data_IF_615304869503
#
_entry.id   IF_615304869503
#
_cell.length_a   1.000
_cell.length_b   1.000
_cell.length_c   1.000
_cell.angle_alpha   90.00
_cell.angle_beta   90.00
_cell.angle_gamma   90.00
#
_symmetry.space_group_name_H-M   'P 1'
#
loop_
_entity.id
_entity.type
_entity.pdbx_description
1 polymer ?
#
# COMPACT_ATOMS: atom_id res chain seq x y z
N UNK A 1 -23.80 28.46 -20.71
CA UNK A 1 -23.03 29.28 -21.67
C UNK A 1 -23.26 28.86 -22.95
N UNK A 2 -23.51 29.32 -23.88
CA UNK A 2 -24.00 29.39 -25.45
C UNK A 2 -22.65 29.49 -25.85
N UNK A 3 -22.25 27.93 -26.30
CA UNK A 3 -21.24 28.22 -27.43
C UNK A 3 -21.13 28.83 -28.61
N UNK A 4 -22.23 28.65 -29.17
CA UNK A 4 -21.86 29.92 -30.49
C UNK A 4 -21.61 30.76 -30.23
N UNK A 5 -22.67 31.91 -28.94
CA UNK A 5 -21.83 33.12 -28.75
C UNK A 5 -20.45 33.33 -28.79
N UNK A 6 -20.08 32.25 -27.92
CA UNK A 6 -18.30 32.35 -27.48
C UNK A 6 -17.82 32.26 -28.98
N UNK A 7 -17.98 31.46 -29.41
CA UNK A 7 -17.61 30.97 -30.43
C UNK A 7 -17.28 32.02 -31.79
N UNK A 8 -18.70 32.55 -31.80
CA UNK A 8 -18.73 34.05 -32.58
C UNK A 8 -17.87 35.26 -32.28
N UNK A 9 -17.86 35.59 -30.70
CA UNK A 9 -16.73 37.01 -30.19
C UNK A 9 -15.63 36.51 -30.34
N UNK A 10 -15.63 34.95 -30.17
CA UNK A 10 -13.77 34.61 -30.16
C UNK A 10 -13.23 34.36 -31.89
N UNK A 11 -14.06 34.47 -32.95
CA UNK A 11 -13.89 34.46 -34.13
C UNK A 11 -13.26 35.64 -34.35
N UNK A 12 -14.03 36.61 -33.73
CA UNK A 12 -13.86 38.52 -34.09
C UNK A 12 -12.16 38.82 -33.14
N UNK A 13 -12.53 38.48 -32.14
CA UNK A 13 -11.33 38.58 -31.63
C UNK A 13 -10.02 37.93 -31.73
N UNK A 14 -10.15 37.19 -32.47
CA UNK A 14 -9.14 36.24 -33.36
C UNK A 14 -8.61 37.37 -34.53
N UNK A 15 -9.10 37.98 -35.06
CA UNK A 15 -8.78 38.96 -36.32
C UNK A 15 -8.51 40.52 -35.91
N UNK A 16 -9.16 40.31 -34.58
CA UNK A 16 -8.55 42.15 -33.92
C UNK A 16 -7.23 42.42 -33.73
N UNK A 17 -6.82 43.23 -34.38
CA UNK A 17 -5.06 43.96 -33.85
C UNK A 17 -5.37 44.36 -33.30
N UNK A 18 -5.81 43.71 -31.78
CA UNK A 18 -5.22 45.00 -30.01
C UNK A 18 -3.85 45.52 -29.68
N UNK A 19 -4.01 46.78 -29.47
CA UNK A 19 -2.94 48.19 -29.16
C UNK A 19 -2.24 46.87 -27.96
N UNK A 20 -1.38 46.28 -27.35
CA UNK A 20 -0.43 46.03 -26.25
C UNK A 20 -1.23 46.41 -24.80
N UNK A 21 -1.57 46.09 -24.19
CA UNK A 21 -2.10 45.69 -22.78
C UNK A 21 -3.14 46.40 -22.57
N UNK A 22 -3.86 47.04 -23.80
CA UNK A 22 -5.13 48.08 -24.34
C UNK A 22 -6.18 46.47 -24.78
N UNK A 23 -7.83 46.99 -24.37
CA UNK A 23 -8.40 46.22 -25.61
C UNK A 23 -9.23 47.22 -26.21
N UNK A 24 -8.34 48.17 -26.97
CA UNK A 24 -8.83 48.91 -28.20
C UNK A 24 -7.60 48.43 -29.43
N UNK A 25 -8.37 48.34 -30.43
CA UNK A 25 -7.69 47.63 -31.32
C UNK A 25 -8.26 48.07 -33.16
N UNK A 26 -7.78 47.42 -33.96
CA UNK A 26 -8.24 47.36 -34.99
C UNK A 26 -9.02 46.22 -35.85
N UNK A 27 -9.80 46.17 -36.52
CA UNK A 27 -10.47 44.95 -37.33
C UNK A 27 -10.58 45.26 -38.98
N UNK A 28 -10.00 44.33 -39.24
CA UNK A 28 -10.10 44.56 -41.17
C UNK A 28 -11.51 43.81 -41.71
N UNK A 29 -12.22 43.98 -41.76
CA UNK A 29 -13.48 43.21 -43.06
C UNK A 29 -13.01 42.99 -43.76
N UNK A 30 -12.66 41.58 -44.05
CA UNK A 30 -11.97 41.67 -44.98
C UNK A 30 -13.29 40.37 -45.85
N UNK A 31 -14.47 39.91 -45.14
CA UNK A 31 -15.27 38.96 -45.62
C UNK A 31 -16.92 39.25 -45.17
N UNK A 32 -17.64 38.70 -45.72
CA UNK A 32 -19.48 38.93 -45.61
C UNK A 32 -19.56 37.65 -44.26
N UNK A 33 -18.62 37.52 -43.72
CA UNK A 33 -18.94 36.64 -42.37
C UNK A 33 -18.07 37.34 -40.93
N UNK A 34 -17.19 37.91 -41.21
CA UNK A 34 -16.79 38.71 -40.47
C UNK A 34 -17.07 40.49 -40.54
N UNK A 35 -18.15 40.87 -41.45
CA UNK A 35 -19.17 41.58 -41.40
C UNK A 35 -20.51 41.32 -40.55
N UNK A 36 -21.15 40.30 -41.02
CA UNK A 36 -22.39 39.28 -40.17
C UNK A 36 -21.81 39.58 -39.12
N UNK A 37 -20.89 38.88 -38.63
CA UNK A 37 -20.22 38.73 -36.62
C UNK A 37 -20.23 39.75 -36.35
N UNK A 38 -19.55 40.86 -36.93
CA UNK A 38 -19.36 42.26 -36.19
C UNK A 38 -20.87 42.78 -36.11
N UNK A 39 -21.74 43.22 -36.94
CA UNK A 39 -23.02 43.46 -37.15
C UNK A 39 -23.93 42.59 -35.55
N UNK A 40 -23.63 41.47 -35.95
CA UNK A 40 -24.04 40.93 -34.46
C UNK A 40 -23.94 40.95 -33.42
N UNK A 41 -22.67 41.61 -33.02
CA UNK A 41 -21.99 40.98 -32.02
C UNK A 41 -22.60 42.75 -30.98
N UNK A 42 -22.19 43.69 -32.38
CA UNK A 42 -22.60 45.36 -31.70
C UNK A 42 -24.07 45.58 -31.82
N UNK A 43 -24.74 45.04 -32.13
CA UNK A 43 -26.21 44.86 -32.40
C UNK A 43 -26.65 44.39 -30.48
N UNK A 44 -25.98 43.55 -30.01
CA UNK A 44 -25.97 42.88 -28.64
C UNK A 44 -25.00 43.34 -27.71
N UNK A 45 -24.85 44.91 -28.23
CA UNK A 45 -23.53 45.59 -26.96
C UNK A 45 -23.51 44.92 -25.79
N UNK A 46 -24.78 44.91 -25.04
CA UNK A 46 -24.99 44.56 -23.72
C UNK A 46 -24.68 43.17 -23.08
N UNK A 47 -24.62 42.32 -23.97
CA UNK A 47 -24.12 41.25 -23.82
C UNK A 47 -22.77 40.62 -24.22
N UNK A 48 -22.01 41.68 -25.60
CA UNK A 48 -20.90 41.16 -25.76
C UNK A 48 -19.95 41.78 -25.41
N UNK A 49 -20.20 43.34 -25.19
CA UNK A 49 -19.39 44.19 -24.59
C UNK A 49 -18.25 44.85 -25.68
N UNK A 50 -18.61 45.01 -27.19
CA UNK A 50 -18.01 45.16 -28.35
C UNK A 50 -18.87 46.65 -28.66
N UNK A 51 -17.69 47.58 -29.07
CA UNK A 51 -18.19 48.97 -29.25
C UNK A 51 -17.04 49.34 -30.47
N UNK A 52 -17.56 50.13 -31.19
CA UNK A 52 -17.05 50.98 -32.52
C UNK A 52 -17.01 52.06 -31.72
N UNK A 53 -16.13 52.69 -31.34
CA UNK A 53 -15.75 54.49 -30.87
C UNK A 53 -16.07 55.29 -32.13
N UNK A 54 -15.35 55.12 -33.28
CA UNK A 54 -15.67 56.28 -34.40
C UNK A 54 -16.44 55.98 -35.47
N UNK A 55 -17.02 54.62 -35.39
CA UNK A 55 -17.67 54.17 -36.89
C UNK A 55 -19.22 53.96 -36.15
N UNK A 56 -20.34 54.43 -37.15
CA UNK A 56 -21.68 53.98 -37.52
C UNK A 56 -22.07 52.62 -37.68
N UNK A 57 -22.09 51.68 -36.74
CA UNK A 57 -22.74 50.31 -37.12
C UNK A 57 -23.05 49.68 -38.32
N UNK A 58 -24.13 50.44 -38.56
CA UNK A 58 -24.63 50.01 -40.16
C UNK A 58 -24.37 50.55 -41.66
N UNK A 59 -23.20 51.57 -41.41
CA UNK A 59 -22.65 51.94 -42.27
C UNK A 59 -21.56 51.54 -42.72
N UNK A 60 -21.01 50.38 -41.82
CA UNK A 60 -19.16 49.51 -41.85
C UNK A 60 -19.57 48.73 -43.13
N UNK A 61 -18.55 48.23 -43.94
CA UNK A 61 -18.78 47.67 -45.45
C UNK A 61 -17.38 46.68 -45.43
N UNK A 62 -17.87 45.77 -46.45
CA UNK A 62 -15.87 44.74 -46.75
C UNK A 62 -15.32 45.42 -47.86
N UNK A 63 -13.84 45.59 -47.08
CA UNK A 63 -12.64 45.82 -47.30
C UNK A 63 -12.46 47.20 -46.03
N UNK A 64 -13.14 47.75 -45.05
CA UNK A 64 -13.21 48.30 -44.07
C UNK A 64 -12.42 48.18 -42.75
N UNK A 65 -11.31 49.03 -41.95
CA UNK A 65 -10.85 48.91 -41.17
C UNK A 65 -11.54 49.62 -40.34
N UNK A 66 -11.87 49.19 -39.21
CA UNK A 66 -12.81 49.55 -37.81
C UNK A 66 -12.08 49.49 -37.00
N UNK A 67 -12.38 51.11 -35.89
CA UNK A 67 -11.58 50.85 -34.62
C UNK A 67 -12.45 50.14 -33.79
N UNK A 68 -12.09 48.98 -32.77
CA UNK A 68 -12.96 48.61 -31.65
C UNK A 68 -12.23 48.25 -30.55
N UNK A 69 -13.66 48.54 -29.51
CA UNK A 69 -12.97 48.71 -28.03
C UNK A 69 -13.89 47.80 -27.17
N UNK A 70 -12.90 46.44 -26.55
CA UNK A 70 -13.85 45.47 -25.87
C UNK A 70 -13.89 45.84 -24.70
N UNK A 71 -15.12 45.50 -24.29
CA UNK A 71 -15.23 45.78 -22.74
C UNK A 71 -15.19 44.32 -21.86
N UNK A 72 -15.82 43.95 -21.14
CA UNK A 72 -16.18 42.67 -20.72
C UNK A 72 -17.51 42.34 -20.81
N UNK A 73 -17.21 41.00 -21.59
CA UNK A 73 -18.79 39.84 -21.94
C UNK A 73 -19.27 39.94 -20.67
N UNK A 74 -20.55 39.38 -20.48
CA UNK A 74 -21.35 38.71 -20.29
C UNK A 74 -20.43 37.68 -19.46
N UNK A 75 -20.47 36.98 -18.35
CA UNK A 75 -19.49 36.07 -17.38
C UNK A 75 -20.58 34.40 -18.15
N UNK A 76 -21.54 34.49 -19.08
CA UNK A 76 -22.50 33.32 -19.27
C UNK A 76 -21.82 33.08 -20.85
N UNK A 77 -21.36 34.00 -21.85
CA UNK A 77 -20.45 33.51 -22.96
C UNK A 77 -18.72 33.24 -22.73
N UNK A 78 -18.41 33.13 -21.62
CA UNK A 78 -17.16 32.58 -21.41
C UNK A 78 -15.90 34.10 -20.56
N UNK A 79 -15.07 33.73 -20.83
CA UNK A 79 -13.86 34.73 -20.63
C UNK A 79 -13.38 35.18 -21.55
N UNK A 80 -12.70 36.46 -21.95
CA UNK A 80 -12.22 37.36 -22.60
C UNK A 80 -11.51 37.94 -21.94
N UNK A 81 -10.23 37.86 -22.04
CA UNK A 81 -9.08 38.64 -20.51
C UNK A 81 -8.00 39.29 -21.39
N UNK A 82 -7.42 40.12 -20.82
CA UNK A 82 -6.33 40.96 -21.89
C UNK A 82 -5.17 39.81 -21.38
N UNK A 83 -4.77 39.36 -20.16
CA UNK A 83 -3.66 38.20 -20.35
C UNK A 83 -3.90 36.69 -19.58
N UNK A 84 -3.33 36.19 -19.54
CA UNK A 84 -3.04 35.13 -18.90
C UNK A 84 -3.67 35.23 -17.32
N UNK A 85 -2.71 36.42 -16.91
CA UNK A 85 -2.94 37.11 -15.55
C UNK A 85 -4.05 37.23 -14.67
N UNK A 86 -4.87 37.88 -15.55
CA UNK A 86 -6.07 38.71 -15.55
C UNK A 86 -6.97 37.20 -15.29
N UNK A 87 -6.57 35.81 -16.41
CA UNK A 87 -7.88 35.06 -16.20
C UNK A 87 -7.58 34.14 -14.63
N UNK A 88 -6.58 34.15 -14.48
CA UNK A 88 -6.47 33.51 -12.84
C UNK A 88 -6.63 34.81 -11.57
N UNK A 89 -7.02 35.80 -12.17
CA UNK A 89 -7.82 36.62 -10.90
C UNK A 89 -8.74 36.06 -10.23
N UNK A 90 -9.82 35.37 -11.35
CA UNK A 90 -11.18 34.64 -10.83
C UNK A 90 -10.55 33.07 -9.98
N UNK A 91 -11.18 33.25 -8.71
CA UNK A 91 -11.04 32.26 -7.85
C UNK A 91 -11.43 30.68 -8.26
N UNK A 92 -12.50 30.30 -9.32
CA UNK A 92 -12.76 29.87 -9.93
C UNK A 92 -11.82 28.93 -11.15
N UNK A 93 -11.34 30.36 -11.58
CA UNK A 93 -10.57 29.68 -12.60
C UNK A 93 -8.95 29.32 -12.10
N UNK A 94 -9.01 29.66 -11.05
CA UNK A 94 -7.67 28.82 -9.96
C UNK A 94 -7.56 27.79 -9.46
N UNK A 95 -8.67 27.06 -9.80
CA UNK A 95 -9.06 25.79 -9.29
C UNK A 95 -9.71 24.71 -10.42
N UNK A 96 -10.40 25.53 -11.71
CA UNK A 96 -10.49 24.31 -12.86
C UNK A 96 -10.32 25.06 -14.00
N UNK A 97 -10.56 24.73 -15.10
CA UNK A 97 -10.24 25.09 -16.40
C UNK A 97 -12.05 25.71 -16.60
N UNK A 98 -11.81 26.55 -17.23
CA UNK A 98 -13.39 27.57 -17.89
C UNK A 98 -13.57 26.97 -19.18
N UNK A 99 -14.93 26.84 -19.42
CA UNK A 99 -15.03 25.98 -20.24
C UNK A 99 -15.23 27.04 -21.61
N UNK A 100 -14.89 27.53 -21.59
CA UNK A 100 -14.60 28.40 -22.93
C UNK A 100 -13.69 29.99 -22.14
N UNK A 101 -12.68 30.01 -22.72
CA UNK A 101 -11.66 31.46 -22.76
C UNK A 101 -11.04 31.65 -23.98
N UNK A 102 -10.27 33.13 -24.22
CA UNK A 102 -9.72 33.89 -25.14
C UNK A 102 -8.50 34.73 -24.15
N UNK A 103 -7.81 34.48 -24.81
CA UNK A 103 -6.78 35.11 -24.21
C UNK A 103 -5.98 36.17 -25.37
N UNK A 104 -5.69 37.34 -25.21
CA UNK A 104 -5.89 38.66 -25.90
C UNK A 104 -4.51 39.17 -26.59
N UNK A 105 -3.37 39.06 -25.39
CA UNK A 105 -2.14 39.04 -25.61
C UNK A 105 -1.26 38.09 -26.33
N UNK A 106 -1.63 36.99 -25.45
CA UNK A 106 -1.55 35.17 -26.13
C UNK A 106 -2.22 35.03 -27.94
N UNK A 107 -3.07 35.45 -28.05
CA UNK A 107 -4.13 35.79 -29.04
C UNK A 107 -4.48 33.90 -29.29
N UNK A 108 -5.20 33.47 -28.12
CA UNK A 108 -5.52 32.08 -27.62
C UNK A 108 -6.83 31.78 -27.48
N UNK A 109 -7.12 30.79 -28.20
CA UNK A 109 -8.64 30.59 -28.09
C UNK A 109 -8.85 28.82 -27.32
N UNK A 110 -9.08 29.02 -25.95
CA UNK A 110 -8.96 27.51 -25.18
C UNK A 110 -9.74 26.78 -25.85
N UNK A 111 -10.57 26.86 -27.20
CA UNK A 111 -11.78 25.79 -27.90
C UNK A 111 -10.71 25.84 -29.59
N UNK A 112 -10.49 26.26 -30.07
CA UNK A 112 -10.08 26.58 -31.19
C UNK A 112 -8.81 25.42 -31.87
N UNK A 113 -9.13 24.44 -30.94
CA UNK A 113 -8.51 23.18 -31.01
C UNK A 113 -6.45 23.60 -31.57
N UNK A 114 -6.27 24.65 -31.85
CA UNK A 114 -4.45 25.09 -31.79
C UNK A 114 -4.11 24.41 -30.85
N UNK A 115 -2.63 24.39 -31.11
CA UNK A 115 -1.56 24.19 -29.60
C UNK A 115 -1.74 24.99 -28.80
N UNK A 116 -1.80 24.84 -27.53
CA UNK A 116 -2.32 25.79 -26.22
C UNK A 116 -0.77 26.76 -25.81
N UNK A 117 -0.63 27.88 -25.88
CA UNK A 117 1.07 28.27 -25.16
C UNK A 117 1.94 27.28 -24.04
N UNK A 118 2.79 27.56 -23.99
CA UNK A 118 3.18 27.30 -23.04
C UNK A 118 2.83 27.09 -21.51
N UNK A 119 2.45 28.82 -21.32
CA UNK A 119 1.80 29.44 -19.93
C UNK A 119 0.42 28.26 -19.92
N UNK A 120 0.05 27.91 -20.95
CA UNK A 120 -1.24 27.77 -20.88
C UNK A 120 -1.51 25.95 -20.48
N UNK A 121 -0.14 25.52 -21.05
CA UNK A 121 0.07 23.68 -21.30
C UNK A 121 0.41 23.48 -19.50
N UNK A 122 1.32 24.84 -18.76
CA UNK A 122 2.01 24.63 -17.72
C UNK A 122 0.85 25.03 -16.71
N UNK A 123 -0.36 26.03 -16.87
CA UNK A 123 -1.82 26.13 -15.71
C UNK A 123 -2.61 24.65 -16.54
N UNK A 124 -2.50 24.24 -16.99
CA UNK A 124 -3.80 22.73 -16.96
C UNK A 124 -2.73 21.56 -16.19
N UNK A 125 -1.26 21.67 -16.45
CA UNK A 125 -0.90 20.57 -15.42
C UNK A 125 -0.59 20.90 -13.80
N UNK A 126 -0.71 22.24 -13.38
CA UNK A 126 -1.12 23.02 -12.38
C UNK A 126 -2.67 22.60 -11.86
N UNK A 127 -3.41 22.73 -12.60
CA UNK A 127 -5.04 22.31 -12.39
C UNK A 127 -5.23 20.69 -12.10
N UNK A 128 -4.48 19.51 -12.58
CA UNK A 128 -4.17 18.41 -12.62
C UNK A 128 -3.39 18.24 -10.90
N UNK A 129 -2.73 18.84 -10.56
CA UNK A 129 -2.04 18.90 -9.08
C UNK A 129 -2.85 19.24 -8.15
N UNK A 130 -3.86 20.60 -8.64
CA UNK A 130 -4.63 20.63 -7.74
C UNK A 130 -5.72 19.97 -7.42
N UNK A 131 -6.68 19.38 -8.78
CA UNK A 131 -7.20 18.29 -8.75
C UNK A 131 -6.88 17.11 -7.93
N UNK A 132 -5.84 16.68 -7.25
CA UNK A 132 -5.23 15.29 -6.99
C UNK A 132 -5.10 15.74 -5.23
N UNK A 133 -4.51 17.47 -4.85
CA UNK A 133 -4.61 17.94 -3.31
C UNK A 133 -6.14 18.04 -3.22
N UNK A 134 -6.95 18.17 -4.32
CA UNK A 134 -8.22 17.96 -3.85
C UNK A 134 -8.93 16.98 -3.17
N UNK A 135 -8.34 15.82 -4.21
CA UNK A 135 -8.81 14.55 -3.93
C UNK A 135 -8.27 14.45 -2.38
N UNK A 136 -6.92 14.66 -2.25
CA UNK A 136 -6.42 14.43 -0.77
C UNK A 136 -6.57 15.59 0.65
N UNK A 137 -7.48 16.92 0.02
CA UNK A 137 -8.33 17.15 0.92
C UNK A 137 -9.50 16.89 1.21
N UNK A 138 -9.79 17.41 2.57
CA UNK A 138 -11.62 17.02 2.74
C UNK A 138 -12.72 17.52 1.99
N UNK A 139 -12.09 18.42 1.35
CA UNK A 139 -12.57 19.08 0.77
C UNK A 139 -12.23 20.80 -0.30
N UNK A 140 -12.70 20.83 -1.51
CA UNK A 140 -11.98 21.92 -2.14
C UNK A 140 -13.32 22.95 -2.71
N UNK A 141 -13.40 24.01 -1.77
CA UNK A 141 -13.66 25.16 -2.05
C UNK A 141 -13.86 25.71 -3.25
N UNK A 142 -14.50 25.45 -4.48
CA UNK A 142 -14.21 25.43 -5.89
C UNK A 142 -14.70 27.27 -6.05
N UNK A 143 -15.68 27.90 -5.09
CA UNK A 143 -15.97 29.10 -5.02
C UNK A 143 -14.94 30.43 -4.38
N UNK A 144 -14.55 29.78 -3.30
CA UNK A 144 -13.27 30.72 -2.83
C UNK A 144 -11.93 30.18 -2.89
N UNK A 145 -11.97 28.97 -3.83
CA UNK A 145 -10.02 28.57 -4.33
C UNK A 145 -10.15 27.72 -3.40
N UNK A 146 -10.29 27.25 -1.94
CA UNK A 146 -9.45 27.13 -1.04
C UNK A 146 -9.37 24.81 -0.93
N UNK A 147 -7.98 24.25 -0.34
CA UNK A 147 -8.46 23.04 -0.05
C UNK A 147 -8.54 23.10 1.52
N UNK A 148 -9.37 22.48 2.22
CA UNK A 148 -9.29 22.29 3.34
C UNK A 148 -8.84 20.59 3.88
N UNK A 149 -8.18 20.97 5.23
CA UNK A 149 -7.39 19.37 5.46
C UNK A 149 -7.90 19.83 7.09
N UNK A 150 -8.39 18.32 7.32
CA UNK A 150 -8.86 18.11 8.73
C UNK A 150 -7.60 17.69 9.46
N UNK A 151 -6.78 18.42 10.33
CA UNK A 151 -6.33 17.86 11.43
C UNK A 151 -5.89 19.09 13.07
N UNK A 152 -6.19 18.44 14.06
CA UNK A 152 -6.65 19.03 15.14
C UNK A 152 -7.49 20.26 15.04
N UNK A 153 -8.31 20.22 14.20
CA UNK A 153 -9.51 21.21 13.69
C UNK A 153 -9.01 21.81 12.08
N UNK A 154 -9.20 22.72 11.78
CA UNK A 154 -9.46 23.29 10.46
C UNK A 154 -7.93 23.85 9.56
N UNK A 155 -7.46 23.03 8.94
CA UNK A 155 -6.33 23.80 8.05
C UNK A 155 -6.29 23.85 6.63
N UNK A 156 -6.57 25.09 6.41
CA UNK A 156 -7.09 25.72 5.10
C UNK A 156 -5.72 25.99 4.52
N UNK A 157 -5.88 25.65 2.74
CA UNK A 157 -4.94 26.26 1.64
C UNK A 157 -5.43 26.93 0.73
N UNK A 158 -5.23 28.05 0.92
CA UNK A 158 -5.62 28.64 -0.17
C UNK A 158 -4.75 28.93 -1.20
N UNK A 159 -5.43 28.53 -2.54
CA UNK A 159 -4.97 28.59 -4.10
C UNK A 159 -4.96 29.94 -4.40
N UNK A 160 -3.90 30.24 -4.52
CA UNK A 160 -3.32 31.75 -4.46
C UNK A 160 -2.13 31.14 -5.16
N UNK A 161 -1.68 31.79 -6.78
CA UNK A 161 -0.86 31.78 -7.64
C UNK A 161 -0.84 33.06 -8.08
N UNK A 162 0.01 33.60 -9.18
CA UNK A 162 0.06 34.36 -9.95
C UNK A 162 1.08 33.62 -11.41
N UNK A 163 1.04 34.69 -12.74
CA UNK A 163 2.06 34.01 -13.72
C UNK A 163 3.18 33.77 -13.60
N UNK A 164 4.07 34.26 -12.46
CA UNK A 164 5.01 33.72 -12.60
C UNK A 164 5.50 32.28 -12.03
N UNK A 165 4.24 31.89 -10.77
CA UNK A 165 4.73 30.47 -10.08
C UNK A 165 4.06 29.66 -11.20
N UNK A 166 3.37 29.90 -12.28
CA UNK A 166 2.99 29.16 -13.05
C UNK A 166 4.12 28.55 -14.37
N UNK A 167 4.89 30.01 -14.58
CA UNK A 167 5.83 29.72 -15.64
C UNK A 167 6.96 29.21 -15.01
N UNK A 168 7.22 29.28 -13.61
CA UNK A 168 8.15 28.70 -13.03
C UNK A 168 8.22 27.31 -12.26
N UNK A 169 6.86 26.82 -12.64
CA UNK A 169 6.63 25.44 -12.67
C UNK A 169 7.26 24.45 -12.75
N UNK A 170 7.50 23.46 -12.21
CA UNK A 170 8.55 22.53 -12.32
C UNK A 170 7.40 21.08 -12.96
N UNK A 171 6.99 21.19 -14.42
CA UNK A 171 6.16 20.42 -14.71
C UNK A 171 6.52 18.87 -14.44
N UNK A 172 7.99 18.57 -14.81
CA UNK A 172 8.04 17.14 -14.48
C UNK A 172 7.58 16.68 -13.16
N UNK A 173 8.13 17.24 -12.16
CA UNK A 173 7.82 16.42 -10.58
C UNK A 173 6.25 17.01 -10.35
N UNK A 174 5.12 17.31 -10.99
CA UNK A 174 3.88 17.27 -11.29
C UNK A 174 3.49 16.16 -11.74
N UNK A 175 3.99 15.89 -12.76
CA UNK A 175 3.88 14.53 -13.47
C UNK A 175 4.12 13.48 -12.86
N UNK A 176 5.32 13.77 -11.86
CA UNK A 176 5.65 12.24 -11.47
C UNK A 176 4.96 11.46 -10.17
N UNK A 177 4.60 13.01 -9.55
CA UNK A 177 3.35 12.76 -8.15
C UNK A 177 2.21 12.40 -8.42
N UNK A 178 1.28 12.88 -9.54
CA UNK A 178 -0.04 12.29 -10.43
C UNK A 178 0.36 10.95 -10.70
N UNK A 179 1.15 10.49 -11.42
CA UNK A 179 1.57 9.39 -11.59
C UNK A 179 1.86 8.35 -10.60
N UNK A 180 2.63 8.76 -9.71
CA UNK A 180 2.79 7.66 -8.37
C UNK A 180 1.58 7.20 -7.28
N UNK A 181 0.70 8.55 -7.85
CA UNK A 181 -0.48 8.38 -6.73
C UNK A 181 -1.64 7.51 -7.87
N UNK A 182 -1.94 7.67 -8.46
CA UNK A 182 -3.00 6.86 -9.82
C UNK A 182 -4.04 5.59 -9.06
N UNK A 183 -4.30 5.35 -10.01
CA UNK A 183 -5.39 4.15 -9.92
C UNK A 183 -4.37 2.90 -9.58
N UNK A 184 -4.22 3.38 -8.39
CA UNK A 184 -3.82 1.83 -7.25
C UNK A 184 -4.53 1.39 -6.13
N UNK A 185 -4.18 0.00 -5.41
CA UNK A 185 -4.60 -0.31 -4.39
C UNK A 185 -4.53 0.25 -2.98
N UNK A 186 -3.35 1.32 -2.43
CA UNK A 186 -3.54 1.71 -1.55
C UNK A 186 -3.69 3.07 -1.99
N UNK A 187 -4.69 3.77 -2.91
CA UNK A 187 -5.00 5.33 -3.70
C UNK A 187 -4.98 6.16 -2.31
N UNK A 188 -6.02 5.60 -1.41
CA UNK A 188 -6.67 5.94 0.00
C UNK A 188 -5.66 6.41 0.47
N UNK A 189 -4.88 5.21 0.76
CA UNK A 189 -3.35 5.85 1.76
C UNK A 189 -2.25 6.62 1.51
N UNK A 190 -2.22 6.77 -0.07
CA UNK A 190 -1.20 7.43 -0.36
C UNK A 190 -1.62 9.07 -0.45
N UNK A 191 -3.23 9.00 -0.64
CA UNK A 191 -3.81 10.39 -0.72
C UNK A 191 -3.89 10.76 0.92
N UNK A 192 -3.74 10.39 2.27
CA UNK A 192 -3.75 10.57 3.05
C UNK A 192 -2.32 10.76 3.45
N UNK A 193 -1.02 10.68 2.75
CA UNK A 193 0.10 10.85 3.28
C UNK A 193 0.43 12.13 2.41
N UNK A 194 0.03 12.31 1.32
CA UNK A 194 -0.08 13.39 0.42
C UNK A 194 -0.87 14.25 1.12
N UNK A 195 -1.77 14.50 2.22
CA UNK A 195 -2.48 15.77 2.67
C UNK A 195 -1.60 16.21 3.62
N UNK A 196 -0.48 14.86 4.67
CA UNK A 196 0.00 15.21 5.53
C UNK A 196 1.43 15.89 5.11
N UNK A 197 2.07 15.62 4.15
CA UNK A 197 3.29 16.00 3.50
C UNK A 197 2.51 17.91 2.57
N UNK A 198 2.12 17.84 2.18
CA UNK A 198 1.40 19.34 2.21
C UNK A 198 1.38 19.96 3.38
N UNK A 199 0.75 19.29 4.39
CA UNK A 199 0.59 20.21 6.09
C UNK A 199 2.30 20.69 6.36
N UNK A 200 2.57 19.76 6.90
CA UNK A 200 4.14 19.39 7.40
C UNK A 200 4.63 20.96 6.42
N UNK A 201 4.89 20.57 5.56
CA UNK A 201 5.84 21.87 4.36
C UNK A 201 5.18 22.86 4.46
N UNK A 202 3.49 23.38 5.03
CA UNK A 202 2.83 24.76 4.91
C UNK A 202 1.97 25.57 6.09
N UNK A 203 2.34 24.46 7.33
CA UNK A 203 2.19 24.49 8.76
C UNK A 203 2.59 25.99 9.30
N UNK A 204 4.49 26.24 9.23
CA UNK A 204 4.91 27.14 9.61
C UNK A 204 4.70 28.55 9.01
N UNK A 205 3.79 28.21 7.56
CA UNK A 205 3.54 29.42 6.48
C UNK A 205 2.41 30.06 6.49
N UNK A 206 2.10 31.49 6.85
CA UNK A 206 1.34 32.27 6.32
C UNK A 206 -0.05 32.00 5.11
N UNK A 207 -1.18 31.57 6.15
CA UNK A 207 -2.55 31.36 5.31
C UNK A 207 -2.24 31.78 3.25
N UNK A 208 -1.76 33.02 3.47
CA UNK A 208 -2.21 33.73 1.73
C UNK A 208 -0.65 32.98 1.39
N UNK A 209 0.24 32.69 2.03
CA UNK A 209 1.37 31.92 1.09
C UNK A 209 1.43 30.79 1.14
N UNK A 210 0.90 29.92 1.62
CA UNK A 210 1.15 28.73 1.75
C UNK A 210 1.44 27.90 0.00
N UNK A 211 -0.26 28.27 -0.88
CA UNK A 211 0.03 27.52 -1.87
C UNK A 211 1.29 28.08 -2.59
N UNK A 212 1.83 29.11 -2.45
CA UNK A 212 2.94 29.55 -3.67
C UNK A 212 3.89 29.07 -3.13
N UNK A 213 4.04 28.92 -1.36
CA UNK A 213 5.24 27.88 -1.14
C UNK A 213 5.39 26.55 -1.49
N UNK A 214 4.12 25.85 -1.22
CA UNK A 214 3.94 24.24 -1.61
C UNK A 214 4.94 24.39 -3.18
N UNK A 215 4.19 25.62 -4.04
CA UNK A 215 4.54 25.25 -5.44
C UNK A 215 6.08 25.49 -5.79
N UNK A 216 6.92 26.47 -4.59
CA UNK A 216 8.15 26.94 -4.45
C UNK A 216 8.83 25.35 -4.42
N UNK A 217 8.30 24.70 -3.31
CA UNK A 217 9.19 23.27 -2.85
C UNK A 217 8.00 21.98 -3.46
N UNK A 218 8.10 22.12 -4.31
CA UNK A 218 7.37 20.66 -5.24
C UNK A 218 8.01 19.58 -4.71
N UNK A 219 9.56 19.70 -5.04
CA UNK A 219 10.29 18.62 -5.10
C UNK A 219 10.34 18.12 -3.65
N UNK A 220 10.60 19.05 -2.69
CA UNK A 220 10.50 18.14 -1.38
C UNK A 220 8.86 17.81 -0.89
N UNK A 221 8.23 18.26 -1.44
CA UNK A 221 6.87 17.64 -1.31
C UNK A 221 6.47 16.28 -1.74
N UNK A 222 7.16 16.38 -3.37
CA UNK A 222 7.45 14.80 -3.15
C UNK A 222 8.12 14.00 -2.70
N UNK A 223 9.11 14.35 -2.20
CA UNK A 223 10.09 13.32 -1.10
C UNK A 223 9.34 13.32 0.06
N UNK A 224 8.91 13.89 0.31
CA UNK A 224 7.82 13.71 1.85
C UNK A 224 6.95 12.69 1.65
N UNK A 225 6.08 12.67 0.27
CA UNK A 225 5.13 11.87 -0.23
C UNK A 225 5.75 10.57 -0.13
N UNK A 226 7.13 10.74 -0.74
CA UNK A 226 7.78 9.05 -1.47
C UNK A 226 8.01 8.54 -0.28
N UNK A 227 8.85 9.28 0.97
CA UNK A 227 9.48 8.75 2.35
C UNK A 227 8.33 8.11 2.81
N UNK A 228 6.96 9.14 3.33
CA UNK A 228 5.98 8.83 4.19
C UNK A 228 5.83 7.45 3.49
N UNK A 229 5.38 7.36 1.95
CA UNK A 229 4.46 5.79 1.20
C UNK A 229 5.87 4.52 1.53
N UNK A 230 6.71 5.41 1.23
CA UNK A 230 8.23 4.12 1.53
C UNK A 230 7.83 3.18 3.53
N UNK A 231 7.45 4.30 4.57
CA UNK A 231 7.40 3.93 5.75
C UNK A 231 5.99 3.56 5.81
N UNK A 232 4.91 4.06 5.07
CA UNK A 232 3.59 2.52 5.35
C UNK A 232 4.12 1.60 4.73
N UNK A 233 4.24 1.51 3.12
CA UNK A 233 4.68 0.15 3.14
C UNK A 233 5.46 -0.88 3.74
N UNK A 234 6.79 -0.13 4.23
CA UNK A 234 7.64 -1.24 5.31
C UNK A 234 6.75 -1.70 6.38
N UNK A 235 5.81 -0.46 6.59
CA UNK A 235 5.04 -0.60 7.95
C UNK A 235 3.89 -2.01 7.62
N UNK A 236 3.22 -2.21 6.42
CA UNK A 236 2.26 -3.20 6.02
C UNK A 236 3.18 -4.15 5.99
N UNK A 237 4.06 -4.10 5.69
CA UNK A 237 4.79 -5.75 5.07
C UNK A 237 5.14 -6.42 6.51
N UNK A 238 5.69 -5.22 7.26
CA UNK A 238 5.86 -5.81 9.01
C UNK A 238 4.78 -6.30 9.59
N UNK A 239 3.75 -6.01 9.56
CA UNK A 239 2.39 -6.16 10.12
C UNK A 239 1.56 -7.42 9.25
N UNK A 240 1.83 -7.53 7.79
CA UNK A 240 1.87 -9.02 7.27
C UNK A 240 3.08 -10.30 7.55
N UNK A 241 4.01 -9.88 8.25
CA UNK A 241 4.87 -10.78 7.87
C UNK A 241 4.97 -11.58 9.64
N UNK A 242 4.81 -10.39 10.62
CA UNK A 242 4.34 -10.76 11.87
C UNK A 242 2.59 -11.67 11.70
N UNK A 243 1.85 -10.96 11.19
CA UNK A 243 0.74 -12.11 11.11
C UNK A 243 0.74 -13.39 10.48
N UNK A 244 2.02 -14.07 9.63
CA UNK A 244 2.05 -15.13 8.70
C UNK A 244 3.09 -15.65 10.50
N UNK A 245 3.85 -14.99 11.00
CA UNK A 245 5.12 -16.03 11.62
C UNK A 245 3.69 -15.98 13.17
N UNK A 246 3.26 -15.43 13.56
CA UNK A 246 2.44 -15.77 14.49
C UNK A 246 1.66 -17.22 14.37
N UNK A 247 0.47 -17.10 13.26
CA UNK A 247 -0.26 -18.42 12.80
C UNK A 247 0.88 -19.05 12.59
N UNK A 248 2.20 -18.74 11.76
CA UNK A 248 3.12 -20.55 12.09
C UNK A 248 3.63 -20.76 13.23
N UNK A 249 4.02 -20.03 14.17
CA UNK A 249 4.15 -20.22 15.44
C UNK A 249 2.89 -21.22 16.27
N UNK A 250 1.90 -20.96 16.02
CA UNK A 250 0.56 -21.62 16.52
C UNK A 250 0.60 -22.77 16.07
N UNK A 251 0.76 -22.93 14.78
CA UNK A 251 0.86 -24.18 13.78
C UNK A 251 1.95 -25.14 14.25
N UNK A 252 3.02 -24.73 14.30
CA UNK A 252 3.99 -25.50 14.52
C UNK A 252 4.08 -25.74 16.15
N UNK A 253 3.78 -24.98 17.03
CA UNK A 253 3.71 -25.35 18.56
C UNK A 253 2.48 -26.22 18.43
N UNK A 254 1.47 -26.63 18.05
CA UNK A 254 0.35 -27.64 17.54
C UNK A 254 0.65 -28.77 17.04
N UNK A 255 1.66 -29.15 15.70
CA UNK A 255 2.19 -30.00 15.37
C UNK A 255 3.16 -30.97 16.66
N UNK A 256 4.24 -29.84 16.81
CA UNK A 256 5.14 -30.17 18.37
C UNK A 256 4.10 -30.69 18.93
N UNK A 257 3.20 -30.31 20.13
CA UNK A 257 2.26 -30.87 21.10
C UNK A 257 1.61 -32.20 20.42
N UNK A 258 1.58 -32.00 19.23
CA UNK A 258 1.31 -33.42 18.84
C UNK A 258 1.75 -34.67 18.92
N UNK A 259 2.91 -34.45 18.78
CA UNK A 259 4.07 -35.82 18.60
C UNK A 259 4.03 -36.07 20.09
N UNK A 260 3.88 -35.34 21.12
CA UNK A 260 3.19 -36.28 22.74
C UNK A 260 2.38 -36.62 22.79
N UNK A 261 0.89 -36.17 21.98
CA UNK A 261 -0.38 -36.44 22.27
C UNK A 261 -0.55 -38.07 21.49
N UNK A 262 -0.21 -38.09 20.49
CA UNK A 262 -0.16 -39.33 19.02
C UNK A 262 0.78 -40.84 19.95
N UNK A 263 1.66 -40.77 20.86
CA UNK A 263 2.36 -41.54 21.73
C UNK A 263 1.91 -42.13 23.18
N UNK A 264 0.79 -40.92 23.96
CA UNK A 264 0.19 -40.67 24.99
C UNK A 264 -0.70 -42.09 25.69
N UNK A 265 -1.28 -43.20 24.87
CA UNK A 265 -1.22 -44.02 25.31
C UNK A 265 -0.39 -45.36 25.49
N UNK A 266 0.71 -45.00 24.93
CA UNK A 266 1.85 -46.18 24.49
C UNK A 266 3.07 -45.76 25.93
N UNK A 267 2.73 -44.25 26.33
CA UNK A 267 3.64 -44.39 27.64
C UNK A 267 2.63 -44.69 28.57
N UNK A 268 1.21 -44.70 28.50
CA UNK A 268 0.22 -45.16 29.75
C UNK A 268 0.94 -46.39 29.72
N UNK A 269 0.99 -47.39 28.69
CA UNK A 269 1.27 -48.65 28.54
C UNK A 269 2.45 -49.39 29.57
N UNK A 270 3.51 -48.67 29.09
CA UNK A 270 4.44 -48.82 30.01
C UNK A 270 4.45 -49.49 31.30
N UNK A 271 3.99 -48.78 32.71
CA UNK A 271 3.75 -49.03 33.35
C UNK A 271 2.84 -50.10 33.49
N UNK A 272 1.74 -50.79 32.76
CA UNK A 272 0.74 -51.61 32.62
C UNK A 272 1.47 -52.67 32.75
N UNK A 273 2.42 -53.03 31.78
CA UNK A 273 3.15 -53.98 30.65
C UNK A 273 4.29 -54.62 32.34
N UNK A 274 4.34 -53.01 32.79
CA UNK A 274 5.28 -53.87 33.87
C UNK A 274 5.10 -54.29 35.07
N UNK A 275 3.76 -54.23 35.81
CA UNK A 275 2.74 -54.98 36.28
C UNK A 275 2.79 -55.96 35.83
N UNK A 276 2.38 -56.42 34.84
CA UNK A 276 1.91 -57.77 33.98
C UNK A 276 3.03 -58.25 34.07
N UNK A 277 4.64 -57.42 33.34
CA UNK A 277 5.51 -58.33 33.78
C UNK A 277 6.17 -59.39 35.24
N UNK A 278 5.54 -58.55 36.24
CA UNK A 278 5.83 -58.55 37.39
C UNK A 278 4.74 -59.87 38.08
N UNK A 279 4.01 -59.49 37.69
CA UNK A 279 2.52 -60.58 38.24
C UNK A 279 2.42 -62.24 37.58
N UNK A 280 2.92 -62.00 36.37
CA UNK A 280 2.56 -63.23 35.37
C UNK A 280 3.70 -64.23 35.29
N UNK A 281 5.15 -63.84 35.76
CA UNK A 281 6.33 -64.26 35.96
C UNK A 281 5.91 -65.26 37.49
N UNK A 282 6.23 -66.74 37.25
CA UNK A 282 5.97 -67.67 38.39
C UNK A 282 7.51 -68.64 38.60
N UNK A 283 7.99 -68.93 39.71
CA UNK A 283 8.95 -69.29 40.81
C UNK A 283 9.03 -70.65 39.44
N UNK A 284 10.00 -71.10 38.71
CA UNK A 284 9.92 -72.74 38.17
C UNK A 284 11.46 -73.31 38.18
N UNK A 285 11.48 -74.61 38.93
CA UNK A 285 12.36 -75.10 39.54
C UNK A 285 12.94 -76.23 38.82
N UNK A 286 11.83 -76.51 37.63
CA UNK A 286 12.10 -77.73 36.87
C UNK A 286 11.57 -77.21 35.38
N UNK A 287 11.95 -78.17 33.97
CA UNK A 287 11.48 -77.68 33.24
C UNK A 287 9.98 -77.60 32.78
N UNK A 288 9.08 -77.68 33.35
CA UNK A 288 7.51 -77.22 33.66
C UNK A 288 7.03 -76.19 32.94
N UNK A 289 5.17 -76.66 32.96
CA UNK A 289 4.54 -75.27 32.18
C UNK A 289 4.76 -73.85 32.61
N UNK A 290 4.96 -73.65 34.23
CA UNK A 290 5.81 -72.26 34.69
C UNK A 290 7.11 -72.05 33.72
N UNK A 291 8.11 -72.80 33.73
CA UNK A 291 8.67 -72.48 32.65
C UNK A 291 8.73 -71.51 31.26
N UNK A 292 8.04 -72.14 30.75
CA UNK A 292 7.30 -71.71 29.30
C UNK A 292 6.43 -70.43 29.61
N UNK A 293 5.69 -70.24 30.53
CA UNK A 293 5.10 -68.90 31.02
C UNK A 293 5.89 -67.98 30.91
N UNK A 294 7.12 -68.25 31.69
CA UNK A 294 8.21 -67.15 31.65
C UNK A 294 8.56 -66.53 30.53
N UNK A 295 8.88 -67.72 29.72
CA UNK A 295 9.63 -67.78 28.54
C UNK A 295 8.73 -66.50 27.53
N UNK A 296 7.64 -67.15 27.71
CA UNK A 296 6.52 -66.56 26.44
C UNK A 296 6.15 -64.97 27.42
N UNK A 297 6.13 -64.83 28.28
CA UNK A 297 6.40 -63.30 29.18
C UNK A 297 7.38 -62.59 28.73
N UNK A 298 8.25 -63.45 28.65
CA UNK A 298 9.65 -62.48 29.00
C UNK A 298 9.42 -62.44 26.84
N UNK A 299 9.76 -63.00 26.28
CA UNK A 299 9.03 -62.98 24.71
C UNK A 299 8.34 -61.80 24.33
N UNK A 300 7.26 -61.65 25.13
CA UNK A 300 6.02 -61.04 24.89
C UNK A 300 6.40 -59.24 25.19
N UNK A 301 7.10 -59.14 26.25
CA UNK A 301 7.68 -57.86 27.10
C UNK A 301 9.15 -57.39 26.34
N UNK A 302 9.87 -58.37 24.93
CA UNK A 302 10.29 -57.62 24.20
C UNK A 302 9.99 -57.21 22.96
N UNK A 303 9.22 -58.07 22.79
CA UNK A 303 8.35 -57.83 21.48
C UNK A 303 7.95 -56.22 21.81
N UNK A 304 6.42 -56.30 23.04
CA UNK A 304 6.37 -54.93 23.24
C UNK A 304 7.80 -53.48 23.40
N UNK A 305 8.26 -53.72 23.41
CA UNK A 305 9.89 -52.96 23.90
C UNK A 305 9.83 -52.34 22.20
N UNK A 306 10.24 -53.71 21.72
CA UNK A 306 11.06 -53.05 20.23
C UNK A 306 9.64 -52.43 19.20
N UNK A 307 8.28 -53.25 19.71
CA UNK A 307 7.11 -52.20 18.75
C UNK A 307 7.00 -50.34 19.70
N UNK A 308 6.94 -50.61 20.83
CA UNK A 308 7.12 -48.94 21.39
C UNK A 308 8.49 -48.44 21.10
N UNK A 309 9.32 -48.93 21.08
CA UNK A 309 10.59 -47.75 20.53
C UNK A 309 10.78 -47.97 19.14
N UNK A 310 10.31 -48.52 18.50
CA UNK A 310 9.90 -48.25 16.91
C UNK A 310 8.97 -46.87 16.53
N UNK A 311 7.73 -47.23 17.51
CA UNK A 311 7.11 -46.26 17.59
C UNK A 311 8.08 -44.99 18.11
N UNK A 312 8.42 -44.30 19.05
CA UNK A 312 9.51 -43.39 19.37
C UNK A 312 10.62 -43.07 18.41
N UNK A 313 11.28 -43.91 18.11
CA UNK A 313 12.07 -43.50 16.76
C UNK A 313 11.41 -42.54 15.74
N UNK A 314 10.44 -43.32 15.48
CA UNK A 314 9.22 -42.54 14.39
C UNK A 314 8.49 -41.11 14.74
N UNK A 315 8.64 -40.81 16.44
CA UNK A 315 8.53 -39.65 16.52
C UNK A 315 9.30 -38.58 16.62
N UNK A 316 10.70 -39.72 16.86
CA UNK A 316 11.84 -38.84 16.95
C UNK A 316 12.28 -37.81 15.60
N UNK A 317 12.05 -38.51 13.94
CA UNK A 317 12.06 -38.41 12.97
C UNK A 317 10.91 -37.44 12.81
N UNK A 318 9.48 -37.20 13.37
CA UNK A 318 9.10 -36.24 13.12
C UNK A 318 9.43 -34.94 13.29
N UNK A 319 10.00 -35.29 14.93
CA UNK A 319 10.45 -33.68 15.75
C UNK A 319 11.69 -33.23 14.47
N UNK A 320 12.86 -33.82 13.78
CA UNK A 320 13.54 -33.62 13.30
C UNK A 320 12.94 -32.92 11.68
N UNK A 321 11.53 -33.57 11.20
CA UNK A 321 11.06 -32.80 9.83
C UNK A 321 10.55 -31.45 10.80
N UNK A 322 9.95 -31.00 11.68
CA UNK A 322 9.83 -29.89 12.24
C UNK A 322 10.80 -29.23 12.38
N UNK A 323 11.72 -29.47 12.81
CA UNK A 323 12.96 -28.38 13.54
C UNK A 323 13.59 -27.87 11.77
N UNK A 324 13.66 -29.03 10.64
CA UNK A 324 14.40 -28.25 9.56
C UNK A 324 13.04 -27.74 9.12
N UNK A 325 11.79 -27.63 9.07
CA UNK A 325 11.29 -26.65 8.55
C UNK A 325 10.96 -25.54 8.96
N UNK A 326 11.14 -25.27 10.42
CA UNK A 326 11.17 -24.06 11.22
C UNK A 326 12.45 -23.07 11.07
N UNK A 327 14.24 -23.99 10.58
CA UNK A 327 14.84 -22.91 10.25
C UNK A 327 14.99 -22.49 8.79
N UNK A 328 13.97 -23.32 7.88
CA UNK A 328 14.21 -23.15 6.70
C UNK A 328 13.23 -21.80 6.64
N UNK A 329 11.84 -21.87 7.20
CA UNK A 329 11.56 -20.24 7.65
C UNK A 329 12.52 -19.52 8.22
N UNK A 330 12.61 -19.41 9.25
CA UNK A 330 13.74 -18.25 9.82
C UNK A 330 14.78 -18.04 8.76
N UNK A 331 14.99 -18.89 7.73
CA UNK A 331 16.28 -18.46 6.41
C UNK A 331 15.94 -17.78 5.77
N UNK A 332 14.54 -18.08 5.30
CA UNK A 332 13.59 -17.19 4.09
C UNK A 332 13.56 -15.90 5.10
N UNK A 333 12.92 -15.67 6.03
CA UNK A 333 12.62 -14.53 7.10
C UNK A 333 13.63 -13.55 6.62
N UNK A 334 15.13 -14.09 7.50
CA UNK A 334 16.45 -13.44 7.13
C UNK A 334 16.91 -13.08 5.72
N UNK A 335 16.75 -13.82 4.72
CA UNK A 335 16.89 -13.37 3.20
C UNK A 335 16.05 -12.25 2.85
N UNK A 336 14.79 -12.15 3.24
CA UNK A 336 13.50 -11.15 2.96
C UNK A 336 13.51 -9.81 3.28
N UNK A 337 13.39 -9.75 4.64
CA UNK A 337 13.76 -8.87 5.38
C UNK A 337 14.51 -8.66 6.78
N UNK A 338 15.78 -8.87 6.75
CA UNK A 338 17.05 -8.07 7.00
C UNK A 338 16.30 -7.67 8.96
N UNK A 339 15.81 -6.50 8.81
CA UNK A 339 15.48 -5.46 9.46
C UNK A 339 14.64 -5.76 10.74
N UNK A 340 13.62 -6.62 10.40
CA UNK A 340 12.50 -7.07 10.64
C UNK A 340 12.91 -8.45 11.44
N UNK A 341 13.74 -9.19 10.74
CA UNK A 341 14.27 -10.65 11.66
C UNK A 341 14.34 -10.40 12.78
N UNK A 342 15.41 -9.88 13.14
CA UNK A 342 15.46 -9.69 14.70
C UNK A 342 14.58 -9.33 15.67
N UNK A 343 13.74 -8.80 15.23
CA UNK A 343 12.34 -8.65 16.31
C UNK A 343 11.67 -9.84 16.38
N UNK A 344 12.02 -11.19 16.03
CA UNK A 344 11.07 -12.26 15.70
C UNK A 344 12.13 -13.24 15.97
N UNK A 345 13.01 -13.59 16.58
CA UNK A 345 14.46 -13.96 17.35
C UNK A 345 13.83 -15.27 18.47
N UNK A 346 12.82 -14.46 19.22
CA UNK A 346 11.84 -14.71 20.34
C UNK A 346 10.91 -16.33 20.02
N UNK A 347 9.86 -16.05 18.52
CA UNK A 347 9.23 -17.08 18.20
C UNK A 347 9.97 -18.06 17.93
N UNK A 348 11.13 -18.18 17.53
CA UNK A 348 12.43 -19.05 16.87
C UNK A 348 12.61 -19.84 18.18
N UNK A 349 13.28 -19.18 19.13
CA UNK A 349 14.03 -19.56 19.99
C UNK A 349 12.29 -20.01 20.72
N UNK A 350 11.44 -19.83 20.96
CA UNK A 350 10.26 -20.92 21.98
C UNK A 350 10.02 -21.94 20.99
N UNK A 351 10.07 -21.80 19.82
CA UNK A 351 9.64 -23.12 19.12
C UNK A 351 10.78 -24.06 18.83
N UNK A 352 12.37 -23.65 18.96
CA UNK A 352 13.18 -24.39 19.16
C UNK A 352 12.89 -25.15 20.35
N UNK A 353 13.17 -24.22 21.82
CA UNK A 353 12.84 -24.97 23.43
C UNK A 353 12.13 -26.00 23.32
N UNK A 354 10.65 -25.66 22.64
CA UNK A 354 9.78 -26.62 23.12
C UNK A 354 10.13 -27.86 22.06
N UNK A 355 10.74 -27.75 20.90
CA UNK A 355 11.46 -28.97 20.21
C UNK A 355 12.12 -29.61 21.24
N UNK A 356 13.09 -29.23 21.94
CA UNK A 356 14.29 -29.70 22.10
C UNK A 356 14.04 -30.25 23.52
N UNK A 357 12.87 -29.71 24.61
CA UNK A 357 11.66 -30.50 25.35
C UNK A 357 11.27 -31.49 25.40
N UNK A 358 10.71 -31.96 24.01
CA UNK A 358 10.36 -32.76 23.43
C UNK A 358 10.89 -34.02 23.13
N UNK A 359 11.80 -33.23 22.41
CA UNK A 359 13.41 -35.05 22.36
C UNK A 359 14.01 -35.41 23.66
N UNK A 360 13.89 -34.55 24.68
CA UNK A 360 14.45 -34.95 26.01
C UNK A 360 13.40 -35.75 26.21
N UNK A 361 11.86 -35.63 26.35
CA UNK A 361 10.92 -36.41 27.28
C UNK A 361 10.74 -37.75 26.25
N UNK A 362 11.50 -38.01 24.97
CA UNK A 362 11.08 -39.23 24.03
C UNK A 362 12.05 -39.66 24.63
N UNK A 363 13.56 -39.12 24.87
CA UNK A 363 15.04 -40.24 25.24
C UNK A 363 14.53 -40.55 26.43
N UNK A 364 13.90 -39.89 27.40
CA UNK A 364 13.80 -40.71 28.33
C UNK A 364 12.42 -41.46 28.88
N UNK A 365 11.62 -41.67 28.08
CA UNK A 365 10.91 -42.24 27.84
C UNK A 365 11.15 -43.59 27.12
N UNK A 366 12.50 -43.80 26.08
CA UNK A 366 13.14 -44.69 25.85
C UNK A 366 14.03 -45.82 26.88
N UNK A 367 14.76 -44.70 27.48
CA UNK A 367 15.63 -45.22 28.01
C UNK A 367 14.53 -45.80 29.40
N UNK A 368 13.55 -45.65 29.91
CA UNK A 368 12.30 -46.06 30.92
C UNK A 368 12.28 -47.24 30.16
N UNK A 369 11.87 -47.16 29.16
CA UNK A 369 11.41 -48.66 28.46
C UNK A 369 12.38 -49.75 28.14
N UNK A 370 13.61 -49.69 27.95
CA UNK A 370 14.80 -50.46 27.65
C UNK A 370 15.20 -50.92 29.28
N UNK A 371 14.76 -49.94 29.97
CA UNK A 371 15.54 -50.25 31.54
C UNK A 371 14.55 -51.19 32.37
N UNK A 372 12.82 -51.36 31.91
CA UNK A 372 12.31 -52.07 31.85
C UNK A 372 12.13 -53.32 31.25
N UNK A 373 13.17 -53.24 30.12
CA UNK A 373 12.81 -54.66 29.64
C UNK A 373 14.55 -55.97 30.04
N UNK A 374 15.44 -54.58 30.80
CA UNK A 374 16.27 -55.39 30.81
C UNK A 374 15.88 -55.58 32.62
N UNK A 375 14.91 -54.95 33.64
CA UNK A 375 14.56 -55.57 34.59
C UNK A 375 13.96 -56.80 34.47
N UNK A 376 12.59 -56.99 33.25
CA UNK A 376 12.17 -58.45 33.16
C UNK A 376 12.99 -59.43 32.66
N UNK A 377 14.56 -58.94 31.87
CA UNK A 377 15.31 -60.46 32.35
C UNK A 377 16.28 -60.62 32.98
N UNK A 378 16.20 -59.92 34.04
CA UNK A 378 17.13 -60.14 35.43
C UNK A 378 15.72 -60.67 35.96
N UNK A 379 14.54 -60.15 36.16
CA UNK A 379 13.92 -61.29 36.75
C UNK A 379 13.28 -62.66 36.52
N UNK A 380 13.58 -62.46 34.83
CA UNK A 380 13.66 -64.03 34.51
C UNK A 380 14.31 -65.18 35.09
N UNK A 381 15.50 -65.08 35.15
CA UNK A 381 16.95 -65.48 35.08
C UNK A 381 16.68 -65.69 37.23
N UNK A 382 16.16 -64.46 37.39
CA UNK A 382 16.41 -64.73 39.17
C UNK A 382 15.06 -65.49 39.77
N UNK A 383 13.95 -65.79 38.83
CA UNK A 383 12.83 -66.63 39.36
C UNK A 383 12.69 -68.14 38.13
N UNK A 384 13.53 -68.05 37.30
CA UNK A 384 13.50 -69.59 36.60
C UNK A 384 15.19 -70.07 36.76
N UNK A 385 15.25 -71.30 37.98
CA UNK A 385 16.41 -72.04 37.79
C UNK A 385 16.86 -72.94 36.58
N UNK A 386 15.72 -73.68 35.68
CA UNK A 386 16.72 -73.91 34.63
C UNK A 386 17.17 -72.99 33.52
N UNK A 387 16.86 -72.00 33.47
CA UNK A 387 17.33 -70.66 32.98
C UNK A 387 18.59 -70.38 33.08
N UNK A 388 18.54 -70.35 34.44
CA UNK A 388 19.78 -69.57 35.28
C UNK A 388 20.93 -70.19 35.22
N UNK A 389 20.86 -72.13 35.33
CA UNK A 389 21.57 -73.29 35.08
C UNK A 389 22.18 -73.31 33.75
N UNK A 390 21.39 -72.91 32.70
CA UNK A 390 21.93 -72.72 31.51
C UNK A 390 22.54 -71.37 30.90
N UNK A 391 22.51 -70.71 31.34
CA UNK A 391 23.07 -69.69 31.18
C UNK A 391 24.67 -69.53 32.32
N UNK A 392 24.75 -70.10 33.15
CA UNK A 392 25.98 -70.79 33.80
C UNK A 392 26.87 -71.51 33.19
N UNK A 393 26.48 -72.56 32.18
CA UNK A 393 26.77 -73.37 31.90
C UNK A 393 27.55 -72.96 30.29
N UNK A 394 26.87 -71.49 29.97
CA UNK A 394 26.94 -70.81 29.15
C UNK A 394 28.40 -69.98 29.45
N UNK A 395 28.17 -69.09 30.40
CA UNK A 395 29.71 -68.24 31.07
C UNK A 395 30.84 -69.15 31.31
N UNK A 396 30.55 -70.27 31.71
CA UNK A 396 31.72 -70.86 32.21
C UNK A 396 32.40 -70.66 33.31
N UNK A 397 31.41 -70.12 34.37
CA UNK A 397 30.83 -70.60 36.09
C UNK A 397 29.64 -71.69 36.06
#
# INVERSE_FOLDING_TARGET
MSIKQFDLLASLYARVEFEPNRREGTLAIGDAATLQALQTVVAEEEEYALHLPEDDPESVKIGDTVAVEAGTPRTGIGFFTASFADLIRNPTARVAEPSGYFLIAEKFNSRSGEPAPDIVQRYRKLLDLIKLLGEAAAFLDHSLGRLVYIHDGKFEVPVQYTAAEVAALDVNVVEGLVSAIGVDTHREQKLAILAEAVRELTEATPPSARFVTLLAHLPDLAKKFSDGYRLFASSFSYEKVKSELEAARVDYAAKIHKVFTDIQNQILGIPVATVVVATQMKAATTVDANFYINVAVLIGAWIFVILVAALLLNQTHTLDVLKEEIERQKKGLEKLHKDVASNFSSVFHFLNCRLAVQRWLLRGVLAILFGGGILATVTFFFITDPARAALARFTGH
#
